data_IF_065086875589
#
_entry.id   IF_065086875589
#
_cell.length_a   1.000
_cell.length_b   1.000
_cell.length_c   1.000
_cell.angle_alpha   90.00
_cell.angle_beta   90.00
_cell.angle_gamma   90.00
#
_symmetry.space_group_name_H-M   'P 1'
#
loop_
_entity.id
_entity.type
_entity.pdbx_description
1 polymer ?
#
# COMPACT_ATOMS: atom_id res chain seq x y z
N UNK A 1 -9.08 37.95 51.12
CA UNK A 1 -7.79 37.92 49.54
C UNK A 1 -6.97 36.47 49.93
N UNK A 2 -6.99 35.21 50.78
CA UNK A 2 -6.68 34.00 50.16
C UNK A 2 -7.70 33.09 49.44
N UNK A 3 -8.96 33.36 49.32
CA UNK A 3 -9.60 32.96 48.30
C UNK A 3 -8.97 32.66 46.67
N UNK A 4 -8.31 34.10 45.99
CA UNK A 4 -8.35 34.43 45.34
C UNK A 4 -6.75 33.34 44.37
N UNK A 5 -5.81 33.28 45.66
CA UNK A 5 -4.81 32.75 44.72
C UNK A 5 -5.17 31.18 44.44
N UNK A 6 -5.94 30.72 45.10
CA UNK A 6 -6.15 29.40 45.25
C UNK A 6 -7.59 28.91 43.14
N UNK A 7 -7.56 30.10 42.95
CA UNK A 7 -8.64 30.05 41.82
C UNK A 7 -7.64 30.67 40.43
N UNK A 8 -6.71 30.87 40.60
CA UNK A 8 -5.70 31.34 40.34
C UNK A 8 -4.58 30.04 39.84
N UNK A 9 -4.41 29.24 40.43
CA UNK A 9 -3.37 28.17 40.60
C UNK A 9 -4.04 27.02 40.22
N UNK A 10 -5.43 26.93 40.03
CA UNK A 10 -6.71 26.23 39.29
C UNK A 10 -6.41 26.66 37.63
N UNK A 11 -6.71 28.02 37.73
CA UNK A 11 -6.33 28.30 35.68
C UNK A 11 -4.25 28.39 35.19
N UNK A 12 -3.71 28.05 35.93
CA UNK A 12 -2.37 27.56 35.45
C UNK A 12 -2.02 26.32 35.20
N UNK A 13 -2.66 25.13 35.73
CA UNK A 13 -2.67 23.79 35.80
C UNK A 13 -3.34 23.72 34.18
N UNK A 14 -4.42 24.18 33.87
CA UNK A 14 -5.26 23.89 32.48
C UNK A 14 -4.96 24.63 31.27
N UNK A 15 -3.44 25.52 31.79
CA UNK A 15 -2.70 25.92 30.55
C UNK A 15 -1.99 25.48 30.11
N UNK A 16 -1.31 24.43 31.00
CA UNK A 16 -0.20 23.17 31.22
C UNK A 16 -0.66 22.35 30.42
N UNK A 17 -1.50 22.14 29.59
CA UNK A 17 -2.49 20.79 29.16
C UNK A 17 -2.40 21.74 27.30
N UNK A 18 -2.63 23.03 26.91
CA UNK A 18 -1.59 23.16 25.50
C UNK A 18 -0.34 22.90 25.42
N UNK A 19 0.11 21.90 25.70
CA UNK A 19 1.61 21.73 25.11
C UNK A 19 1.49 21.43 23.64
N UNK A 20 2.18 22.54 22.88
CA UNK A 20 2.35 22.29 21.57
C UNK A 20 2.15 20.57 20.60
N UNK A 21 0.87 20.65 20.29
CA UNK A 21 0.37 20.12 18.62
C UNK A 21 1.22 20.13 17.54
N UNK A 22 2.42 19.61 17.68
CA UNK A 22 3.38 19.87 16.27
C UNK A 22 2.38 19.67 15.09
N UNK A 23 1.92 20.73 14.41
CA UNK A 23 1.08 20.27 13.32
C UNK A 23 1.41 19.34 12.43
N UNK A 24 0.88 18.23 12.37
CA UNK A 24 1.38 17.39 11.27
C UNK A 24 0.86 17.32 9.99
N UNK A 25 1.78 17.46 9.85
CA UNK A 25 2.02 17.68 8.16
C UNK A 25 2.63 16.57 7.08
N UNK A 26 1.55 15.93 6.38
CA UNK A 26 1.54 14.71 5.53
C UNK A 26 2.26 15.39 4.25
N UNK A 27 2.56 16.84 4.17
CA UNK A 27 3.01 17.00 3.18
C UNK A 27 3.69 18.20 3.21
N UNK A 28 4.21 18.92 2.31
CA UNK A 28 4.80 20.61 1.95
C UNK A 28 4.23 20.76 0.46
N UNK A 29 3.31 20.11 -0.12
CA UNK A 29 3.34 19.89 -1.73
C UNK A 29 1.41 20.69 -1.60
N UNK A 30 1.20 21.75 -2.30
CA UNK A 30 -0.23 22.53 -2.29
C UNK A 30 -0.92 21.62 -3.00
N UNK A 31 -1.00 21.01 -3.75
CA UNK A 31 -1.29 20.08 -4.87
C UNK A 31 -1.38 18.84 -3.65
N UNK A 32 -0.86 18.22 -3.35
CA UNK A 32 -1.02 17.10 -2.44
C UNK A 32 -1.66 17.11 -1.54
N UNK A 33 -1.93 18.59 -0.57
CA UNK A 33 -3.02 19.12 0.86
C UNK A 33 -4.44 19.27 -0.45
N UNK A 34 -4.67 19.65 -1.77
CA UNK A 34 -5.73 19.76 -1.92
C UNK A 34 -6.45 18.03 -2.47
N UNK A 35 -5.24 17.19 -2.69
CA UNK A 35 -5.69 15.90 -3.03
C UNK A 35 -6.23 15.60 -1.67
N UNK A 36 -5.88 15.68 -0.63
CA UNK A 36 -6.17 14.61 0.65
C UNK A 36 -7.33 15.66 0.97
N UNK A 37 -7.85 16.70 1.14
CA UNK A 37 -9.17 17.74 1.46
C UNK A 37 -10.15 16.79 0.57
N UNK A 38 -10.00 16.73 -1.19
CA UNK A 38 -10.73 15.68 -1.55
C UNK A 38 -10.96 14.13 -1.28
N UNK A 39 -9.74 13.42 -0.89
CA UNK A 39 -9.80 12.18 -0.02
C UNK A 39 -10.86 12.47 1.27
N UNK A 40 -10.38 13.66 2.18
CA UNK A 40 -11.16 13.78 3.36
C UNK A 40 -12.70 14.02 3.25
N UNK A 41 -13.34 14.21 2.38
CA UNK A 41 -14.29 14.65 1.91
C UNK A 41 -15.12 13.69 1.58
N UNK A 42 -14.40 12.13 1.26
CA UNK A 42 -15.29 11.03 1.08
C UNK A 42 -15.89 10.21 2.49
N UNK A 43 -16.70 9.30 2.37
CA UNK A 43 -16.70 8.34 3.28
C UNK A 43 -15.83 7.19 3.58
N UNK A 44 -14.89 7.20 2.56
CA UNK A 44 -13.86 5.71 2.27
C UNK A 44 -12.64 6.61 2.59
N UNK A 45 -12.77 7.94 2.19
CA UNK A 45 -11.34 8.12 2.23
C UNK A 45 -11.12 8.57 4.12
N UNK A 46 -12.29 9.39 4.61
CA UNK A 46 -12.28 9.76 6.16
C UNK A 46 -11.51 9.03 6.81
N UNK A 47 -11.60 7.76 7.10
CA UNK A 47 -11.23 6.89 7.87
C UNK A 47 -9.50 6.61 7.60
N UNK A 48 -9.23 7.09 6.10
CA UNK A 48 -7.95 6.86 5.76
C UNK A 48 -6.96 7.76 6.12
N UNK A 49 -7.72 8.68 6.33
CA UNK A 49 -6.77 10.39 6.65
C UNK A 49 -6.71 10.20 7.98
N UNK A 50 -7.40 9.80 8.77
CA UNK A 50 -7.71 9.89 10.37
C UNK A 50 -6.65 8.74 10.48
N UNK A 51 -6.15 7.00 9.78
CA UNK A 51 -5.17 6.55 10.20
C UNK A 51 -4.00 7.61 9.65
N UNK A 52 -3.57 8.12 8.47
CA UNK A 52 -2.37 8.90 8.28
C UNK A 52 -1.84 9.74 9.00
N UNK A 53 -3.14 10.52 10.05
CA UNK A 53 -2.50 12.07 11.12
C UNK A 53 -2.06 10.89 12.20
N UNK A 54 -2.51 9.79 12.76
CA UNK A 54 -1.95 8.76 13.88
C UNK A 54 -0.82 8.40 13.10
N UNK A 55 -0.70 7.64 12.34
CA UNK A 55 0.45 7.36 11.52
C UNK A 55 1.44 8.16 10.32
N UNK A 56 1.86 9.28 10.65
CA UNK A 56 2.40 9.89 9.85
C UNK A 56 3.38 9.76 8.77
N UNK A 57 3.41 10.21 7.49
CA UNK A 57 3.73 9.18 6.73
C UNK A 57 4.01 10.46 5.58
N UNK A 58 5.28 11.07 5.03
CA UNK A 58 5.57 12.08 3.93
C UNK A 58 5.48 12.05 3.33
N UNK A 59 4.26 12.82 2.13
CA UNK A 59 3.69 12.45 0.78
C UNK A 59 4.78 13.56 -0.50
N UNK A 60 5.48 13.22 -1.18
CA UNK A 60 6.28 14.29 -1.94
C UNK A 60 6.15 13.84 -3.23
N UNK A 61 6.56 14.28 -4.24
CA UNK A 61 6.59 13.75 -5.56
C UNK A 61 7.83 13.61 -5.67
N UNK A 62 8.18 12.35 -6.86
CA UNK A 62 9.06 11.54 -7.33
C UNK A 62 9.87 12.62 -7.83
N UNK A 63 11.24 12.52 -8.03
CA UNK A 63 12.02 13.02 -8.29
C UNK A 63 13.09 12.13 -10.02
N UNK A 64 12.40 10.49 -9.41
CA UNK A 64 13.04 9.74 -10.65
C UNK A 64 11.73 9.39 -11.43
N UNK A 65 11.99 8.82 -12.37
CA UNK A 65 11.17 8.14 -14.03
C UNK A 65 10.42 7.15 -13.23
N UNK A 66 9.63 6.84 -13.85
CA UNK A 66 8.42 5.81 -13.29
C UNK A 66 7.11 6.11 -12.64
N UNK A 67 6.11 5.99 -13.08
CA UNK A 67 4.27 6.12 -12.96
C UNK A 67 3.85 4.88 -11.72
N UNK A 68 4.89 4.93 -11.25
CA UNK A 68 4.54 4.23 -9.39
C UNK A 68 4.94 4.76 -8.65
N UNK A 69 4.05 4.66 -7.37
CA UNK A 69 4.44 5.18 -6.20
C UNK A 69 5.82 4.18 -5.28
N UNK A 70 6.53 5.08 -5.36
CA UNK A 70 7.60 4.26 -4.78
C UNK A 70 7.61 4.61 -2.89
N UNK A 71 8.06 3.61 -2.23
CA UNK A 71 7.41 3.83 -0.41
C UNK A 71 8.79 3.47 -0.26
N UNK A 72 9.53 4.23 0.36
CA UNK A 72 10.53 4.68 0.94
C UNK A 72 10.31 5.15 2.46
N UNK A 73 9.59 3.38 3.04
CA UNK A 73 8.45 3.60 4.64
C UNK A 73 10.02 3.75 5.41
N UNK A 74 11.01 3.52 5.43
CA UNK A 74 11.72 3.37 6.54
C UNK A 74 12.77 5.20 6.87
N UNK A 75 12.26 5.74 5.83
CA UNK A 75 12.34 7.33 5.88
C UNK A 75 11.59 8.23 5.99
N UNK A 76 9.90 7.28 6.36
CA UNK A 76 8.93 7.97 6.67
C UNK A 76 8.14 8.79 5.25
N UNK A 77 8.59 8.22 4.09
CA UNK A 77 8.00 9.25 3.28
C UNK A 77 7.83 8.23 1.61
N UNK A 78 6.58 8.24 0.69
CA UNK A 78 5.88 7.72 -0.13
C UNK A 78 6.03 9.19 -0.86
N UNK A 79 6.90 8.34 -2.54
CA UNK A 79 6.78 9.33 -3.62
C UNK A 79 5.92 8.78 -4.34
N UNK A 80 5.16 10.09 -5.00
CA UNK A 80 4.26 9.92 -5.85
C UNK A 80 4.54 11.07 -7.30
N UNK A 81 4.41 10.05 -8.50
CA UNK A 81 4.41 10.25 -9.88
C UNK A 81 3.75 11.35 -10.29
N UNK A 82 4.67 12.42 -10.39
CA UNK A 82 4.48 14.11 -10.54
C UNK A 82 3.50 14.42 -11.83
N UNK A 83 3.56 13.36 -12.85
CA UNK A 83 2.84 13.71 -14.08
C UNK A 83 0.99 13.31 -13.68
N UNK A 84 0.97 12.77 -12.27
CA UNK A 84 -0.80 12.75 -11.92
C UNK A 84 -0.94 14.14 -11.12
N UNK A 85 -0.19 16.11 -11.47
CA UNK A 85 -0.27 16.49 -11.19
C UNK A 85 -1.30 17.55 -11.44
N UNK A 86 -1.79 17.28 -13.14
CA UNK A 86 -2.41 17.91 -13.96
C UNK A 86 -3.63 17.83 -13.02
N UNK A 87 -4.35 16.69 -12.11
CA UNK A 87 -5.84 16.66 -11.98
C UNK A 87 -5.96 16.14 -10.86
N UNK A 88 -6.34 17.21 -9.73
CA UNK A 88 -6.46 17.29 -8.46
C UNK A 88 -7.13 16.03 -7.86
N UNK A 89 -7.98 15.45 -8.97
CA UNK A 89 -8.91 14.25 -8.71
C UNK A 89 -8.01 12.65 -8.65
N UNK A 90 -7.31 12.81 -10.26
CA UNK A 90 -6.85 11.82 -10.38
C UNK A 90 -4.96 11.74 -9.51
N UNK A 91 -4.86 12.76 -8.80
CA UNK A 91 -3.81 13.09 -7.23
C UNK A 91 -4.27 12.38 -6.42
N UNK A 92 -5.87 12.86 -6.42
CA UNK A 92 -6.11 12.08 -5.11
C UNK A 92 -6.54 10.48 -5.24
N UNK A 93 -6.82 10.25 -6.29
CA UNK A 93 -6.26 8.35 -6.32
C UNK A 93 -5.58 8.27 -6.46
N UNK A 94 -4.30 8.56 -6.86
CA UNK A 94 -3.16 8.19 -6.90
C UNK A 94 -2.78 8.06 -5.62
N UNK A 95 -2.56 9.37 -4.91
CA UNK A 95 -2.58 9.28 -3.25
C UNK A 95 -3.32 8.46 -2.45
N UNK A 96 -4.80 8.26 -2.26
CA UNK A 96 -5.16 7.41 -2.45
C UNK A 96 -4.68 5.69 -1.92
N UNK A 97 -4.48 5.28 -3.38
CA UNK A 97 -3.88 4.05 -3.77
C UNK A 97 -2.87 4.10 -2.35
N UNK A 98 -1.89 4.79 -2.39
CA UNK A 98 -0.25 4.67 -2.02
C UNK A 98 -0.69 4.56 -0.14
N UNK A 99 -1.50 5.82 -0.28
CA UNK A 99 -1.60 5.73 1.60
C UNK A 99 -2.47 4.37 1.84
N UNK A 100 -3.59 3.79 1.25
CA UNK A 100 -4.50 2.69 1.44
C UNK A 100 -3.12 1.40 1.34
N UNK A 101 -2.33 1.44 0.62
CA UNK A 101 -1.27 0.36 0.48
C UNK A 101 0.03 0.83 1.75
N UNK A 102 0.08 1.45 2.31
CA UNK A 102 0.80 1.94 3.46
C UNK A 102 0.05 1.67 4.64
N UNK A 103 -1.50 1.96 4.60
CA UNK A 103 -2.53 1.31 5.93
C UNK A 103 -2.01 0.03 5.72
N UNK A 104 -1.92 -1.04 5.18
CA UNK A 104 -2.57 -2.33 5.00
C UNK A 104 -0.70 -2.83 5.55
N UNK A 105 0.49 -2.61 4.97
CA UNK A 105 1.55 -2.47 5.14
C UNK A 105 1.83 -2.42 7.12
N UNK A 106 1.00 -1.44 7.59
CA UNK A 106 1.76 -0.98 8.62
C UNK A 106 0.64 -2.03 10.08
N UNK A 107 -0.64 -2.45 9.60
CA UNK A 107 -2.09 -3.13 9.93
C UNK A 107 -1.13 -4.75 9.87
N UNK A 108 -0.70 -5.38 8.75
CA UNK A 108 -0.03 -6.66 8.80
C UNK A 108 1.32 -6.46 9.36
N UNK A 109 1.88 -5.93 9.38
CA UNK A 109 3.22 -6.31 9.74
C UNK A 109 4.52 -7.13 9.12
N UNK A 110 4.10 -6.21 7.83
CA UNK A 110 4.57 -7.34 6.53
C UNK A 110 6.16 -6.26 6.63
N UNK A 111 7.18 -7.23 6.09
CA UNK A 111 8.64 -6.64 6.08
C UNK A 111 8.81 -5.39 4.99
N UNK A 112 7.81 -6.10 3.69
CA UNK A 112 8.05 -5.74 2.51
C UNK A 112 6.65 -5.16 1.74
N UNK A 113 6.54 -4.92 0.94
CA UNK A 113 4.83 -4.65 0.48
C UNK A 113 4.91 -5.69 -0.66
N UNK A 114 3.82 -6.03 -0.75
CA UNK A 114 3.47 -7.40 -1.59
C UNK A 114 2.26 -6.84 -2.83
N UNK A 115 2.01 -8.00 -3.55
CA UNK A 115 1.17 -7.68 -4.75
C UNK A 115 -0.15 -7.74 -4.33
N UNK A 116 -0.86 -7.99 -3.52
CA UNK A 116 -1.89 -8.58 -2.58
C UNK A 116 -2.24 -6.70 -2.50
N UNK A 117 -0.96 -6.30 -1.51
CA UNK A 117 -1.60 -5.23 -1.14
C UNK A 117 -1.76 -4.26 -2.05
N UNK A 118 -0.90 -4.05 -3.54
CA UNK A 118 -1.24 -3.02 -4.35
C UNK A 118 -2.94 -3.63 -5.36
N UNK A 119 -3.46 -5.05 -5.36
CA UNK A 119 -4.70 -5.55 -5.61
C UNK A 119 -5.96 -4.44 -4.85
N UNK A 120 -5.32 -4.80 -3.12
CA UNK A 120 -6.83 -4.05 -2.49
C UNK A 120 -6.43 -2.67 -2.80
N UNK A 121 -5.31 -2.29 -2.66
CA UNK A 121 -5.21 -0.86 -3.19
C UNK A 121 -5.75 0.05 -4.40
N UNK A 122 -5.82 -0.87 -5.68
CA UNK A 122 -6.92 -0.82 -6.59
C UNK A 122 -8.02 -0.43 -6.71
N UNK A 123 -8.68 -1.37 -6.02
CA UNK A 123 -10.16 -1.99 -5.22
C UNK A 123 -10.43 -0.50 -4.85
N UNK A 124 -9.40 -0.22 -3.95
CA UNK A 124 -10.02 0.96 -3.07
C UNK A 124 -10.16 2.71 -3.64
N UNK A 125 -8.49 2.54 -4.50
CA UNK A 125 -8.61 3.70 -5.62
C UNK A 125 -10.27 3.73 -6.60
N UNK A 126 -10.79 2.48 -6.87
CA UNK A 126 -12.10 2.29 -7.78
C UNK A 126 -13.01 3.45 -7.05
N UNK A 127 -13.08 2.46 -5.81
CA UNK A 127 -14.62 2.38 -4.81
C UNK A 127 -14.09 4.23 -4.70
N UNK A 128 -13.26 5.04 -4.56
CA UNK A 128 -13.04 5.85 -4.16
C UNK A 128 -13.36 6.86 -5.48
N UNK A 129 -12.82 6.74 -6.76
CA UNK A 129 -13.18 7.31 -8.03
C UNK A 129 -14.72 7.56 -7.97
N UNK A 130 -15.49 6.32 -7.82
CA UNK A 130 -16.97 6.42 -7.60
C UNK A 130 -17.57 7.69 -6.78
N UNK A 131 -17.11 7.80 -5.64
CA UNK A 131 -17.52 8.54 -4.23
C UNK A 131 -17.12 9.51 -4.59
N UNK A 132 -16.17 9.78 -5.44
CA UNK A 132 -15.49 11.49 -5.59
C UNK A 132 -16.41 11.77 -7.17
N UNK A 133 -17.10 11.05 -8.24
CA UNK A 133 -17.85 11.36 -9.28
C UNK A 133 -17.09 11.40 -10.08
N UNK A 134 -15.91 10.60 -10.19
CA UNK A 134 -14.51 11.08 -11.47
C UNK A 134 -15.46 10.82 -13.09
N UNK A 135 -14.94 11.68 -13.77
CA UNK A 135 -15.47 11.40 -15.31
C UNK A 135 -14.37 11.66 -16.71
N UNK A 136 -14.46 10.94 -17.32
CA UNK A 136 -13.51 10.71 -18.41
C UNK A 136 -12.31 11.83 -18.52
N UNK A 137 -12.97 12.95 -18.78
CA UNK A 137 -12.13 14.42 -18.79
C UNK A 137 -11.29 14.82 -17.92
N UNK A 138 -11.42 13.81 -16.89
CA UNK A 138 -10.27 14.28 -15.63
C UNK A 138 -8.77 13.42 -15.73
N UNK A 139 -9.28 12.47 -16.47
CA UNK A 139 -8.19 11.82 -16.95
C UNK A 139 -7.47 12.52 -17.90
N UNK A 140 -8.23 12.74 -18.87
CA UNK A 140 -7.25 13.70 -19.88
C UNK A 140 -6.73 15.12 -19.62
N UNK A 141 -7.15 15.56 -18.10
CA UNK A 141 -6.16 16.54 -17.63
C UNK A 141 -4.76 16.13 -16.66
N UNK A 142 -4.63 14.54 -16.71
CA UNK A 142 -3.48 14.65 -15.29
C UNK A 142 -2.32 13.41 -17.39
N UNK A 143 -1.04 14.04 -17.19
CA UNK A 143 -0.10 13.43 -17.93
C UNK A 143 -0.08 11.68 -17.38
N UNK A 144 0.13 11.08 -18.55
CA UNK A 144 -0.26 9.40 -17.94
C UNK A 144 -0.88 8.48 -17.08
N UNK A 145 -1.99 9.30 -17.68
CA UNK A 145 -3.28 8.94 -16.40
C UNK A 145 -4.06 7.39 -17.06
N UNK A 146 -3.12 6.98 -18.30
CA UNK A 146 -3.99 5.86 -19.30
C UNK A 146 -4.20 4.59 -18.76
N UNK A 147 -3.41 4.43 -17.20
CA UNK A 147 -3.11 3.17 -16.40
C UNK A 147 -4.02 3.51 -15.73
N UNK A 148 -4.55 4.09 -14.89
CA UNK A 148 -5.32 4.38 -14.16
C UNK A 148 -6.93 4.37 -14.76
N UNK A 149 -6.87 5.11 -15.71
CA UNK A 149 -7.93 5.20 -16.02
C UNK A 149 -8.59 3.72 -16.78
N UNK A 150 -7.92 3.26 -17.21
CA UNK A 150 -8.04 1.02 -17.54
C UNK A 150 -7.99 0.35 -16.65
N UNK A 151 -7.71 0.68 -15.06
CA UNK A 151 -7.54 0.30 -13.68
C UNK A 151 -9.21 0.13 -13.53
N UNK A 152 -9.58 1.62 -13.22
CA UNK A 152 -11.08 2.26 -13.45
C UNK A 152 -11.81 1.86 -13.82
N UNK A 153 -11.56 1.89 -15.49
CA UNK A 153 -12.66 0.91 -16.29
C UNK A 153 -12.64 -0.57 -16.13
N UNK A 154 -11.33 -1.17 -16.40
CA UNK A 154 -11.69 -2.53 -15.42
C UNK A 154 -12.76 -2.67 -14.23
N UNK A 155 -12.60 -2.05 -13.30
CA UNK A 155 -13.35 -2.15 -12.09
C UNK A 155 -14.77 -2.46 -12.48
N UNK A 156 -15.18 -0.76 -13.10
CA UNK A 156 -16.85 -0.35 -13.78
C UNK A 156 -17.02 -1.37 -14.15
N UNK A 157 -16.40 -1.84 -15.51
CA UNK A 157 -17.08 -2.98 -16.59
C UNK A 157 -17.21 -4.19 -16.05
N UNK A 158 -15.84 -4.71 -15.77
CA UNK A 158 -15.43 -6.20 -15.76
C UNK A 158 -15.70 -6.83 -14.43
N UNK A 159 -15.72 -5.87 -13.26
CA UNK A 159 -15.74 -6.30 -11.80
C UNK A 159 -14.37 -6.41 -11.33
N UNK A 160 -14.20 -6.27 -9.79
CA UNK A 160 -13.52 -6.21 -8.85
C UNK A 160 -12.20 -7.70 -9.22
N UNK A 161 -12.40 -8.30 -9.80
CA UNK A 161 -11.40 -9.55 -10.06
C UNK A 161 -10.49 -9.14 -11.31
N UNK A 162 -11.02 -8.64 -12.48
CA UNK A 162 -10.11 -7.59 -13.53
C UNK A 162 -9.38 -6.69 -13.14
N UNK A 163 -9.80 -5.79 -12.59
CA UNK A 163 -8.53 -4.63 -11.84
C UNK A 163 -7.96 -5.44 -10.96
N UNK A 164 -7.61 -6.25 -10.00
CA UNK A 164 -7.16 -7.11 -9.13
C UNK A 164 -5.89 -7.57 -10.10
N UNK A 165 -6.31 -8.61 -11.05
CA UNK A 165 -5.91 -9.02 -11.87
C UNK A 165 -4.38 -8.18 -12.78
N UNK A 166 -5.21 -7.14 -13.25
CA UNK A 166 -4.26 -6.23 -13.83
C UNK A 166 -3.35 -5.31 -12.72
N UNK A 167 -3.95 -4.95 -11.80
CA UNK A 167 -2.57 -4.49 -10.36
C UNK A 167 -1.97 -5.80 -10.36
N UNK A 168 -2.60 -6.88 -10.14
CA UNK A 168 -1.48 -8.17 -10.00
C UNK A 168 -0.18 -7.78 -10.92
N UNK A 169 -0.68 -8.08 -12.12
CA UNK A 169 -0.10 -8.19 -13.25
C UNK A 169 1.14 -6.91 -13.13
N UNK A 170 0.90 -5.68 -12.96
CA UNK A 170 1.98 -4.27 -12.76
C UNK A 170 2.73 -4.52 -11.57
N UNK A 171 2.38 -5.10 -10.46
CA UNK A 171 3.20 -5.33 -9.61
C UNK A 171 3.93 -6.21 -9.57
N UNK A 172 3.54 -7.47 -10.18
CA UNK A 172 4.95 -8.70 -11.21
C UNK A 172 5.85 -7.91 -12.23
N UNK A 173 5.31 -7.04 -12.83
CA UNK A 173 5.86 -6.26 -13.81
C UNK A 173 7.72 -6.49 -13.71
N UNK A 174 9.06 -6.74 -14.59
CA UNK A 174 10.01 -6.13 -14.34
C UNK A 174 10.07 -5.16 -15.06
N UNK A 175 10.25 -4.15 -13.51
CA UNK A 175 10.50 -2.44 -13.82
C UNK A 175 11.19 -1.77 -12.60
N UNK A 176 12.12 -2.04 -12.40
CA UNK A 176 13.49 -1.64 -11.49
C UNK A 176 13.19 -0.29 -10.99
N UNK A 177 12.73 0.93 -11.94
CA UNK A 177 12.13 1.92 -11.64
C UNK A 177 10.77 1.64 -9.81
N UNK A 178 10.25 0.93 -10.11
CA UNK A 178 9.27 0.69 -9.50
C UNK A 178 9.59 -0.48 -8.13
N UNK A 179 10.82 -0.52 -8.29
CA UNK A 179 11.25 -1.87 -7.09
C UNK A 179 10.94 -3.24 -7.08
N UNK A 180 9.69 -3.52 -8.93
CA UNK A 180 9.00 -4.66 -9.27
C UNK A 180 10.22 -5.94 -9.75
N UNK A 181 9.89 -6.77 -9.45
CA UNK A 181 8.54 -7.77 -8.90
C UNK A 181 8.39 -7.66 -7.29
N UNK A 182 7.07 -7.32 -7.18
CA UNK A 182 7.07 -7.57 -5.35
C UNK A 182 6.74 -9.02 -5.40
N UNK A 183 6.88 -9.21 -4.10
CA UNK A 183 6.52 -10.62 -3.71
C UNK A 183 4.70 -10.73 -3.23
N UNK A 184 5.04 -11.95 -3.77
CA UNK A 184 3.11 -12.84 -3.08
C UNK A 184 3.20 -13.30 -2.26
N UNK A 185 1.56 -13.28 -1.71
CA UNK A 185 1.01 -14.23 -0.84
C UNK A 185 1.73 -15.92 -0.52
N UNK A 186 1.43 -16.12 -1.64
CA UNK A 186 1.67 -17.82 -2.20
C UNK A 186 3.32 -17.85 -2.04
N UNK A 187 4.20 -16.81 -2.34
CA UNK A 187 5.69 -16.47 -2.60
C UNK A 187 5.90 -16.75 -0.61
N UNK A 188 5.37 -16.15 0.01
CA UNK A 188 5.43 -16.39 1.69
C UNK A 188 5.31 -17.01 2.03
N UNK A 189 3.67 -17.93 1.88
CA UNK A 189 3.76 -19.22 2.23
C UNK A 189 4.92 -20.32 1.93
N UNK A 190 5.12 -20.24 0.76
CA UNK A 190 6.43 -21.06 0.23
C UNK A 190 7.51 -21.00 1.11
N UNK A 191 8.25 -19.97 1.10
CA UNK A 191 9.25 -19.42 1.97
C UNK A 191 9.07 -19.78 3.68
N UNK A 192 7.88 -20.19 4.42
CA UNK A 192 7.71 -20.29 5.55
C UNK A 192 7.73 -21.42 5.18
N UNK A 193 7.01 -22.50 4.42
CA UNK A 193 7.08 -23.70 4.46
C UNK A 193 8.15 -24.31 4.24
N UNK A 194 9.20 -23.91 3.60
CA UNK A 194 10.81 -24.01 3.55
C UNK A 194 11.78 -23.60 4.98
N UNK A 195 11.04 -22.73 5.27
CA UNK A 195 12.01 -21.80 6.54
C UNK A 195 11.76 -23.40 7.84
N UNK A 196 10.57 -23.69 7.93
CA UNK A 196 9.90 -24.71 8.88
C UNK A 196 10.79 -25.75 8.76
N UNK A 197 10.62 -26.38 7.40
CA UNK A 197 11.89 -27.37 7.48
C UNK A 197 13.18 -27.25 7.28
N UNK A 198 14.07 -26.02 7.24
CA UNK A 198 14.94 -25.45 7.20
C UNK A 198 15.71 -25.44 9.12
N UNK A 199 14.71 -25.26 9.90
CA UNK A 199 14.75 -25.33 11.04
C UNK A 199 15.38 -26.49 11.92
N UNK A 200 14.97 -28.13 11.14
CA UNK A 200 15.38 -29.49 11.11
C UNK A 200 16.70 -29.79 10.92
N UNK A 201 17.04 -28.96 9.57
CA UNK A 201 18.26 -29.51 8.54
C UNK A 201 19.20 -28.40 8.22
N UNK A 202 19.37 -27.98 9.10
CA UNK A 202 20.76 -26.97 9.44
C UNK A 202 21.30 -25.42 8.34
N UNK A 203 20.02 -25.80 7.52
CA UNK A 203 19.78 -24.66 6.22
C UNK A 203 19.10 -23.37 6.58
N UNK A 204 18.45 -22.89 7.59
CA UNK A 204 17.69 -21.99 8.13
C UNK A 204 18.97 -20.59 7.89
N UNK A 205 20.03 -20.27 7.98
CA UNK A 205 20.66 -19.08 8.03
C UNK A 205 20.95 -18.81 6.70
N UNK A 206 21.07 -19.89 5.57
CA UNK A 206 21.36 -19.76 4.20
C UNK A 206 20.07 -19.02 3.96
N UNK A 207 18.33 -19.97 4.27
CA UNK A 207 17.37 -19.45 3.38
C UNK A 207 16.77 -17.78 4.07
N UNK A 208 17.54 -17.26 5.16
CA UNK A 208 17.90 -16.05 6.03
C UNK A 208 18.17 -14.70 4.46
N UNK A 209 19.41 -15.57 4.28
CA UNK A 209 20.93 -15.19 3.42
C UNK A 209 20.24 -14.71 2.46
N UNK A 210 19.39 -15.98 1.49
CA UNK A 210 18.93 -15.85 0.30
C UNK A 210 17.92 -15.03 0.03
N UNK A 211 16.86 -14.87 1.28
CA UNK A 211 15.96 -14.15 0.94
C UNK A 211 16.28 -12.31 1.33
N UNK A 212 17.54 -11.97 2.11
CA UNK A 212 17.76 -11.14 2.07
C UNK A 212 18.92 -10.49 1.01
N UNK A 213 19.10 -11.74 -0.06
CA UNK A 213 19.80 -11.18 -1.46
C UNK A 213 18.73 -11.03 -2.49
N UNK A 214 17.65 -11.36 -2.28
CA UNK A 214 16.54 -10.95 -3.26
C UNK A 214 15.77 -9.66 -2.98
N UNK A 215 16.41 -9.09 -1.72
CA UNK A 215 16.21 -7.84 -1.46
C UNK A 215 16.92 -6.69 -2.08
N UNK A 216 18.15 -7.29 -1.78
CA UNK A 216 19.46 -6.46 -2.87
C UNK A 216 18.87 -6.61 -4.04
N UNK A 217 18.21 -7.67 -4.83
CA UNK A 217 18.31 -7.03 -6.29
C UNK A 217 16.97 -6.39 -6.78
N UNK A 218 16.28 -6.22 -5.92
CA UNK A 218 14.86 -5.44 -6.07
C UNK A 218 15.75 -3.75 -5.32
N UNK A 219 16.29 -3.56 -4.59
CA UNK A 219 17.49 -2.38 -4.06
C UNK A 219 16.52 -1.87 -2.62
N UNK A 220 15.73 -2.48 -2.11
CA UNK A 220 14.92 -2.42 -0.59
C UNK A 220 15.97 -2.68 0.52
N UNK A 221 16.70 -3.12 0.28
CA UNK A 221 18.32 -3.79 1.28
C UNK A 221 20.10 -3.20 0.64
N UNK A 222 20.97 -3.09 0.95
CA UNK A 222 21.73 -3.12 0.23
C UNK A 222 22.81 -4.17 0.77
N UNK A 223 23.99 -4.76 -0.13
CA UNK A 223 24.81 -5.59 0.01
C UNK A 223 25.20 -5.63 1.58
N UNK A 224 25.50 -4.64 2.12
CA UNK A 224 26.49 -4.34 3.34
C UNK A 224 25.71 -4.69 3.95
N UNK A 225 24.43 -4.52 4.06
CA UNK A 225 23.37 -4.57 5.30
C UNK A 225 22.86 -5.95 5.22
N UNK A 226 22.56 -7.19 3.78
CA UNK A 226 22.87 -8.68 3.70
C UNK A 226 23.86 -9.43 4.36
N UNK A 227 25.05 -8.71 3.98
CA UNK A 227 26.05 -9.35 4.74
C UNK A 227 25.84 -9.33 6.32
N UNK A 228 25.68 -8.36 7.06
CA UNK A 228 25.47 -7.48 8.04
C UNK A 228 24.38 -8.62 8.88
N UNK A 229 23.52 -8.84 8.75
CA UNK A 229 22.34 -9.90 9.23
C UNK A 229 22.69 -11.36 8.74
N UNK A 230 23.52 -11.65 7.83
CA UNK A 230 23.95 -12.75 7.73
C UNK A 230 24.70 -13.37 9.02
N UNK A 231 26.02 -12.43 8.89
CA UNK A 231 26.78 -12.72 10.27
C UNK A 231 26.41 -12.53 11.21
N UNK A 232 25.16 -11.65 11.76
CA UNK A 232 24.64 -11.53 13.20
C UNK A 232 23.80 -12.99 13.29
N UNK A 233 23.52 -13.40 12.29
CA UNK A 233 22.55 -14.82 12.48
C UNK A 233 23.52 -15.57 12.47
N UNK A 234 24.58 -16.17 11.75
CA UNK A 234 25.54 -17.08 12.23
C UNK A 234 26.49 -16.99 13.25
N UNK A 235 26.75 -15.65 13.95
CA UNK A 235 27.04 -15.60 15.52
C UNK A 235 26.60 -15.55 16.36
N UNK A 236 25.32 -16.12 16.53
CA UNK A 236 24.20 -16.29 17.52
C UNK A 236 25.26 -17.65 17.83
N UNK A 237 24.89 -17.92 19.45
CA UNK A 237 24.91 -19.08 20.43
C UNK A 237 24.26 -19.88 20.01
N UNK A 238 24.05 -21.32 19.63
CA UNK A 238 23.15 -22.37 19.67
C UNK A 238 22.37 -22.64 20.24
N UNK A 239 22.15 -22.13 21.29
CA UNK A 239 20.90 -22.01 22.40
C UNK A 239 19.66 -20.99 21.77
N UNK A 240 20.95 -19.60 21.58
CA UNK A 240 20.27 -18.48 21.22
C UNK A 240 19.26 -18.77 19.44
N UNK A 241 19.98 -19.50 18.98
CA UNK A 241 19.77 -19.88 17.24
C UNK A 241 18.61 -20.60 17.29
N UNK A 242 18.41 -21.72 18.22
CA UNK A 242 17.21 -22.23 18.29
C UNK A 242 16.03 -21.50 18.73
N UNK A 243 16.09 -20.30 19.46
CA UNK A 243 15.17 -19.61 20.05
C UNK A 243 14.92 -18.37 18.88
N UNK A 244 15.78 -17.70 18.36
CA UNK A 244 15.49 -16.95 17.09
C UNK A 244 14.59 -17.75 16.20
N UNK A 245 15.20 -18.60 15.63
CA UNK A 245 14.23 -19.98 14.98
C UNK A 245 12.82 -20.00 14.51
N UNK A 246 12.51 -20.28 16.07
CA UNK A 246 11.18 -20.21 16.36
C UNK A 246 10.60 -18.96 16.83
N UNK A 247 10.82 -18.16 17.34
CA UNK A 247 10.84 -16.65 17.29
C UNK A 247 10.50 -15.54 16.39
N UNK A 248 11.24 -16.12 15.40
CA UNK A 248 10.83 -15.44 14.02
C UNK A 248 10.24 -16.41 13.31
N UNK A 249 9.96 -17.48 13.01
CA UNK A 249 8.67 -18.74 12.46
C UNK A 249 7.15 -18.07 12.93
N UNK A 250 7.45 -18.20 14.48
CA UNK A 250 6.21 -17.77 15.00
C UNK A 250 5.63 -16.65 14.73
N UNK A 251 6.74 -15.73 14.53
CA UNK A 251 6.19 -13.80 14.41
C UNK A 251 5.89 -13.59 13.12
N UNK A 252 6.64 -14.66 12.01
CA UNK A 252 6.22 -14.11 10.80
C UNK A 252 4.93 -15.07 10.32
N UNK A 253 4.62 -16.50 11.30
CA UNK A 253 3.62 -16.93 10.54
C UNK A 253 2.04 -16.29 10.75
N UNK A 254 2.58 -15.58 12.37
CA UNK A 254 1.27 -14.64 13.36
C UNK A 254 0.97 -13.32 11.32
N UNK A 255 1.90 -12.85 11.15
CA UNK A 255 2.64 -11.54 10.30
C UNK A 255 1.42 -12.30 8.61
N UNK A 256 1.73 -13.12 8.56
CA UNK A 256 1.12 -13.83 7.47
C UNK A 256 -0.58 -14.47 7.67
N UNK A 257 -0.99 -15.00 8.48
CA UNK A 257 -2.18 -15.62 8.84
C UNK A 257 -2.98 -13.76 8.90
N UNK A 258 -2.52 -12.90 10.02
CA UNK A 258 -3.04 -11.44 9.85
C UNK A 258 -3.24 -11.01 8.59
N UNK A 259 -2.48 -11.14 7.74
CA UNK A 259 -2.57 -10.43 6.27
C UNK A 259 -3.63 -11.13 5.05
N UNK A 260 -3.51 -12.70 5.56
CA UNK A 260 -4.58 -13.49 5.05
C UNK A 260 -5.75 -13.31 5.91
N UNK A 261 -6.45 -12.89 6.55
CA UNK A 261 -7.41 -12.57 7.32
C UNK A 261 -8.27 -11.09 6.74
N UNK A 262 -7.13 -10.63 6.61
CA UNK A 262 -7.35 -8.57 5.96
C UNK A 262 -8.09 -8.78 4.82
N UNK A 263 -7.26 -9.90 3.38
CA UNK A 263 -7.29 -9.73 2.52
C UNK A 263 -8.45 -10.28 1.97
N UNK A 264 -8.96 -11.63 2.68
CA UNK A 264 -10.31 -11.82 2.60
C UNK A 264 -11.74 -11.43 3.26
N UNK A 265 -11.48 -10.12 4.16
CA UNK A 265 -12.09 -9.34 5.07
C UNK A 265 -12.15 -8.02 3.91
N UNK A 266 -11.29 -7.95 3.51
CA UNK A 266 -11.37 -6.39 2.37
C UNK A 266 -11.88 -6.88 1.01
N UNK A 267 -11.95 -8.08 0.84
CA UNK A 267 -12.77 -8.58 -0.70
C UNK A 267 -14.09 -9.18 -0.71
N UNK A 268 -14.35 -9.49 0.63
CA UNK A 268 -15.72 -9.69 1.26
C UNK A 268 -16.53 -8.62 0.98
N UNK A 269 -16.10 -7.01 1.65
CA UNK A 269 -16.52 -5.74 1.91
C UNK A 269 -16.93 -5.16 0.36
N UNK A 270 -15.63 -5.22 -0.16
CA UNK A 270 -15.17 -5.22 -1.89
C UNK A 270 -16.60 -5.47 -2.56
N UNK A 271 -17.12 -6.68 -2.21
CA UNK A 271 -17.98 -7.30 -3.06
C UNK A 271 -19.65 -6.98 -2.49
N UNK A 272 -19.32 -6.49 -1.02
CA UNK A 272 -20.80 -5.75 -0.48
C UNK A 272 -21.11 -4.64 -0.51
N UNK A 273 -19.79 -3.63 -0.72
CA UNK A 273 -20.23 -2.25 -1.37
C UNK A 273 -20.18 -1.87 -2.32
N UNK A 274 -20.14 -2.99 -3.43
CA UNK A 274 -20.20 -2.80 -5.05
C UNK A 274 -22.16 -2.80 -5.27
N UNK A 275 -22.53 -4.30 -4.66
CA UNK A 275 -23.74 -4.13 -3.93
C UNK A 275 -24.83 -3.39 -3.93
N UNK A 276 -23.97 -2.84 -2.87
CA UNK A 276 -24.42 -1.61 -2.21
C UNK A 276 -24.82 -0.18 -3.73
N UNK A 277 -23.77 -0.31 -4.07
CA UNK A 277 -23.62 0.72 -5.13
C UNK A 277 -23.63 0.93 -6.27
N UNK A 278 -24.57 -0.26 -6.74
CA UNK A 278 -24.70 -0.53 -7.70
C UNK A 278 -25.21 0.29 -8.78
N UNK A 279 -26.13 1.45 -8.53
CA UNK A 279 -26.38 2.81 -8.94
C UNK A 279 -25.51 3.55 -9.54
N UNK A 280 -24.52 3.80 -8.83
CA UNK A 280 -23.07 4.52 -8.97
C UNK A 280 -22.06 3.93 -10.02
N UNK A 281 -22.53 2.81 -10.07
CA UNK A 281 -20.99 1.81 -10.61
C UNK A 281 -22.02 1.82 -12.14
N UNK A 282 -23.50 1.76 -12.76
CA UNK A 282 -23.90 1.65 -13.70
C UNK A 282 -23.89 3.52 -14.25
N UNK A 283 -23.98 3.97 -13.73
CA UNK A 283 -24.01 5.18 -14.24
C UNK A 283 -22.87 5.60 -14.40
N UNK A 284 -21.52 4.99 -13.99
CA UNK A 284 -20.04 5.20 -14.02
C UNK A 284 -20.13 4.41 -15.66
N UNK A 285 -20.73 3.50 -15.33
CA UNK A 285 -20.18 2.68 -16.88
C UNK A 285 -20.75 3.47 -17.83
N UNK A 286 -21.77 4.20 -17.98
CA UNK A 286 -22.35 5.39 -18.96
C UNK A 286 -21.47 6.26 -19.41
N UNK A 287 -21.21 7.00 -18.23
CA UNK A 287 -20.26 8.28 -18.44
C UNK A 287 -18.55 7.31 -19.31
N UNK A 288 -18.14 6.24 -18.70
CA UNK A 288 -17.17 5.64 -19.47
C UNK A 288 -17.21 4.27 -20.53
N UNK A 289 -18.52 4.96 -21.26
CA UNK A 289 -18.83 4.01 -22.52
C UNK A 289 -17.74 3.45 -23.49
N UNK A 290 -17.02 4.82 -23.60
CA UNK A 290 -15.69 4.66 -24.53
C UNK A 290 -14.33 4.02 -23.89
N UNK A 291 -14.70 3.27 -23.12
CA UNK A 291 -13.32 2.99 -22.35
C UNK A 291 -12.70 2.02 -23.17
N UNK A 292 -11.60 2.49 -24.05
CA UNK A 292 -10.85 1.83 -24.75
C UNK A 292 -10.12 0.90 -23.87
N UNK A 293 -10.72 -0.78 -23.73
CA UNK A 293 -9.97 -1.64 -22.60
C UNK A 293 -9.14 -2.01 -23.73
N UNK A 294 -7.32 -1.62 -23.03
CA UNK A 294 -6.51 -2.29 -23.74
C UNK A 294 -6.36 -3.61 -23.64
N UNK A 295 -6.32 -4.40 -25.48
CA UNK A 295 -6.52 -5.91 -25.46
C UNK A 295 -5.56 -6.77 -24.66
N UNK A 296 -5.70 -7.15 -23.19
CA UNK A 296 -5.32 -7.43 -22.57
C UNK A 296 -5.22 -9.19 -23.73
N UNK A 297 -4.05 -9.06 -23.94
CA UNK A 297 -3.75 -10.34 -24.55
C UNK A 297 -4.33 -12.00 -23.82
N UNK A 298 -5.25 -12.34 -24.16
CA UNK A 298 -5.66 -13.42 -24.28
C UNK A 298 -4.68 -14.34 -24.36
N UNK A 299 -3.98 -15.55 -23.85
CA UNK A 299 -3.09 -16.30 -24.42
C UNK A 299 -4.61 -16.87 -24.91
N UNK A 300 -4.10 -17.09 -26.31
CA UNK A 300 -4.89 -17.75 -27.69
C UNK A 300 -5.06 -19.12 -26.98
N UNK A 301 -6.02 -19.46 -26.46
CA UNK A 301 -6.30 -20.85 -26.28
C UNK A 301 -6.40 -21.30 -28.01
N UNK A 302 -5.16 -21.75 -28.21
CA UNK A 302 -5.53 -22.94 -29.30
C UNK A 302 -6.49 -23.78 -29.47
N UNK A 303 -7.54 -23.37 -30.25
CA UNK A 303 -8.48 -24.40 -30.51
C UNK A 303 -7.65 -25.60 -31.47
N UNK A 304 -7.71 -27.07 -31.09
CA UNK A 304 -7.38 -28.10 -32.05
C UNK A 304 -5.77 -27.93 -32.38
N UNK A 305 -4.86 -29.40 -32.20
CA UNK A 305 -5.37 -30.45 -32.54
C UNK A 305 -5.22 -31.48 -31.45
#
# INVERSE_FOLDING_TARGET
MKKNLILAACLFLLSACTGNRRDIRLTSEPSIERAFDIISGTALGKPLMKFLYKNPVMFEYSNTAGICHKFALQKGAIFVPVEMRGSDLVLALSIARAAYIYRLYLLTGLEEIISEEEELGALFQARLGLEINLVNGDFEKAENAAGLKSNFCSYIMEQSRYTMAQARKEALSQDPDCQRPLDTLAGQQLWLGKMRQAMNNDNFNQLLYERDLQRVRRGTLTMSEAMKNDARSRAMPTYETYRFQRTFYDYQSAVFSNFTEIYYRELKEDQAWRQAHKADIDRARAEFSDCNMPETAVPAGKPGI
#
